data_IF_009985033577
#
_entry.id   IF_009985033577
#
_cell.length_a   1.000
_cell.length_b   1.000
_cell.length_c   1.000
_cell.angle_alpha   90.00
_cell.angle_beta   90.00
_cell.angle_gamma   90.00
#
_symmetry.space_group_name_H-M   'P 1'
#
loop_
_entity.id
_entity.type
_entity.pdbx_description
1 polymer ?
#
# COMPACT_ATOMS: atom_id res chain seq x y z
N UNK A 1 9.10 9.33 -5.62
CA UNK A 1 8.02 8.59 -4.90
C UNK A 1 7.85 6.98 -5.61
N UNK A 2 8.40 6.43 -4.39
CA UNK A 2 8.36 4.53 -4.43
C UNK A 2 8.11 4.28 -3.32
N UNK A 3 8.19 5.17 -2.33
CA UNK A 3 8.34 4.74 -0.98
C UNK A 3 7.31 4.55 -0.84
N UNK A 4 6.17 5.72 -0.70
CA UNK A 4 4.26 4.86 0.02
C UNK A 4 4.03 3.89 -0.79
N UNK A 5 3.98 3.42 -1.91
CA UNK A 5 3.74 1.83 -1.67
C UNK A 5 3.66 0.94 -1.58
N UNK A 6 5.82 0.75 -1.47
CA UNK A 6 6.24 -0.26 -1.08
C UNK A 6 5.86 -0.27 0.40
N UNK A 7 5.82 0.88 1.20
CA UNK A 7 5.42 0.89 2.48
C UNK A 7 4.17 0.04 2.78
N UNK A 8 2.69 0.53 2.15
CA UNK A 8 1.64 0.18 2.06
C UNK A 8 1.73 -1.36 1.87
N UNK A 9 2.50 -2.13 0.76
CA UNK A 9 2.90 -3.61 0.96
C UNK A 9 3.28 -3.98 2.01
N UNK A 10 4.41 -3.94 2.32
CA UNK A 10 4.76 -3.99 3.87
C UNK A 10 3.84 -4.16 5.15
N UNK A 11 2.78 -3.41 4.94
CA UNK A 11 2.03 -3.54 6.24
C UNK A 11 1.01 -4.42 5.84
N UNK A 12 0.54 -4.69 4.19
CA UNK A 12 -0.08 -5.59 4.33
C UNK A 12 0.72 -7.03 4.16
N UNK A 13 1.58 -7.01 4.37
CA UNK A 13 2.87 -8.33 4.23
C UNK A 13 2.62 -9.41 5.50
N UNK A 14 2.75 -7.99 6.35
CA UNK A 14 3.00 -8.41 8.12
C UNK A 14 1.79 -8.71 8.27
N UNK A 15 0.76 -8.49 7.90
CA UNK A 15 -1.00 -8.80 8.17
C UNK A 15 -0.91 -9.50 8.04
N UNK A 16 -0.80 -10.27 6.85
CA UNK A 16 -1.00 -11.98 6.06
C UNK A 16 -0.31 -12.91 6.62
N UNK A 17 1.16 -12.78 6.76
CA UNK A 17 2.07 -13.36 7.92
C UNK A 17 1.45 -13.53 9.47
N UNK A 18 1.19 -12.54 10.16
CA UNK A 18 0.40 -12.75 11.59
C UNK A 18 -0.65 -13.59 11.55
N UNK A 19 -1.63 -13.50 10.26
CA UNK A 19 -2.67 -14.55 9.82
C UNK A 19 -2.14 -15.96 9.61
N UNK A 20 -1.18 -16.33 9.59
CA UNK A 20 -0.10 -17.33 9.31
C UNK A 20 -0.30 -17.60 7.86
N UNK A 21 -0.23 -16.64 6.75
CA UNK A 21 -0.61 -16.69 5.32
C UNK A 21 1.13 -16.90 4.66
N UNK A 22 1.74 -17.62 4.39
CA UNK A 22 2.75 -17.07 3.62
C UNK A 22 2.90 -16.44 2.24
N UNK A 23 3.46 -15.61 1.84
CA UNK A 23 3.82 -14.64 0.94
C UNK A 23 5.33 -14.94 0.52
N UNK A 24 5.45 -15.55 -0.79
CA UNK A 24 6.57 -15.41 -0.72
C UNK A 24 8.09 -13.97 -1.15
N UNK A 25 8.77 -13.56 -0.47
CA UNK A 25 9.56 -12.34 -1.04
C UNK A 25 10.14 -12.30 -2.48
N UNK A 26 9.68 -13.94 -3.34
CA UNK A 26 9.96 -13.62 -4.98
C UNK A 26 8.66 -12.92 -5.56
N UNK A 27 7.49 -13.47 -5.37
CA UNK A 27 6.35 -12.79 -5.78
C UNK A 27 6.19 -11.27 -5.26
N UNK A 28 6.68 -10.94 -4.38
CA UNK A 28 6.85 -9.14 -4.01
C UNK A 28 7.67 -8.65 -5.13
N UNK A 29 8.98 -8.94 -5.54
CA UNK A 29 10.02 -8.58 -6.45
C UNK A 29 8.99 -8.13 -7.68
N UNK A 30 8.38 -9.23 -8.29
CA UNK A 30 7.60 -8.96 -9.82
C UNK A 30 6.42 -8.06 -9.72
N UNK A 31 5.56 -7.37 -8.29
CA UNK A 31 4.63 -6.38 -7.80
C UNK A 31 5.32 -5.15 -7.32
N UNK A 32 6.77 -5.58 -6.97
CA UNK A 32 7.25 -4.39 -6.72
C UNK A 32 7.54 -3.01 -7.41
N UNK A 33 7.05 -1.58 -7.32
CA UNK A 33 7.05 -0.67 -8.08
C UNK A 33 8.20 -0.20 -8.99
N UNK A 34 9.12 -0.59 -8.30
CA UNK A 34 10.45 -0.46 -9.19
C UNK A 34 10.36 -1.55 -10.30
N UNK A 35 9.83 -2.54 -10.42
CA UNK A 35 9.44 -3.27 -11.75
C UNK A 35 8.00 -3.20 -12.43
N UNK A 36 7.14 -2.36 -12.08
CA UNK A 36 6.02 -1.57 -12.90
C UNK A 36 6.58 -0.17 -13.65
N UNK A 37 6.30 -0.48 -14.72
CA UNK A 37 6.40 0.96 -15.22
C UNK A 37 6.15 1.92 -15.01
N UNK A 38 6.85 3.16 -15.53
CA UNK A 38 6.51 4.35 -15.01
C UNK A 38 5.28 4.69 -14.08
N UNK A 39 4.79 5.59 -13.68
CA UNK A 39 3.51 5.93 -13.10
C UNK A 39 3.70 7.54 -14.22
N UNK A 40 3.63 7.31 -15.02
CA UNK A 40 3.36 8.13 -15.91
C UNK A 40 2.45 9.58 -15.30
N UNK A 41 3.78 10.95 -14.90
CA UNK A 41 3.16 12.24 -14.69
C UNK A 41 2.39 13.23 -15.04
N UNK A 42 1.62 12.43 -16.19
CA UNK A 42 0.62 13.35 -17.15
C UNK A 42 -0.11 13.81 -17.01
N UNK A 43 -0.36 15.39 -16.02
CA UNK A 43 -1.44 15.72 -15.01
C UNK A 43 -1.09 16.46 -14.01
N UNK A 44 -1.79 17.22 -13.49
CA UNK A 44 -1.59 17.31 -11.90
C UNK A 44 -2.57 17.01 -11.12
N UNK A 45 -2.28 16.30 -10.05
CA UNK A 45 -3.11 15.45 -9.14
C UNK A 45 -3.47 16.25 -7.99
N UNK A 46 -4.35 16.78 -7.70
CA UNK A 46 -4.83 17.94 -6.22
C UNK A 46 -4.67 17.02 -5.28
N UNK A 47 -3.68 17.03 -3.84
CA UNK A 47 -4.26 16.37 -2.71
C UNK A 47 -4.72 17.49 -2.07
N UNK A 48 -5.94 17.19 -1.00
CA UNK A 48 -5.80 17.97 0.39
C UNK A 48 -4.98 16.71 1.13
N UNK A 49 -4.13 17.49 1.64
CA UNK A 49 -3.34 17.41 2.56
C UNK A 49 -3.97 17.29 4.25
N UNK A 50 -4.93 17.64 4.63
CA UNK A 50 -5.31 18.11 5.65
C UNK A 50 -6.11 16.60 5.78
N UNK A 51 -7.00 16.53 4.45
CA UNK A 51 -8.05 15.81 4.17
C UNK A 51 -7.45 14.55 4.36
N UNK A 52 -6.23 14.15 4.04
CA UNK A 52 -5.54 13.09 4.23
C UNK A 52 -4.82 13.16 5.41
N UNK A 53 -4.15 14.03 5.83
CA UNK A 53 -3.62 13.78 7.47
C UNK A 53 -4.72 13.40 8.35
N UNK A 54 -6.16 13.22 8.15
CA UNK A 54 -7.09 13.04 9.03
C UNK A 54 -7.37 11.63 8.88
N UNK A 55 -6.88 10.68 8.10
CA UNK A 55 -7.48 9.76 7.73
C UNK A 55 -6.50 8.69 7.92
N UNK A 56 -5.11 8.73 8.93
CA UNK A 56 -4.39 8.16 9.86
C UNK A 56 -4.72 7.64 10.93
N UNK A 57 -4.32 6.25 10.83
CA UNK A 57 -4.54 5.91 12.16
C UNK A 57 -3.52 6.38 13.30
N UNK A 58 -3.80 5.24 14.53
CA UNK A 58 -2.23 5.71 15.57
C UNK A 58 -1.33 5.21 15.50
N UNK A 59 -0.84 4.38 14.15
CA UNK A 59 0.36 3.77 13.91
C UNK A 59 0.94 5.02 13.18
N UNK A 60 0.08 5.94 11.90
CA UNK A 60 0.57 6.57 11.19
C UNK A 60 0.33 6.93 9.54
N UNK A 61 -0.48 5.38 9.65
CA UNK A 61 -0.81 4.88 8.53
C UNK A 61 -2.61 4.90 8.47
N UNK A 62 -2.62 5.17 7.27
CA UNK A 62 -4.09 4.59 6.63
C UNK A 62 -4.50 3.41 7.18
N UNK A 63 -5.72 3.17 7.74
CA UNK A 63 -6.08 1.48 8.07
C UNK A 63 -6.13 0.60 6.44
N UNK A 64 -5.46 -0.73 7.12
CA UNK A 64 -5.97 -1.40 5.79
C UNK A 64 -7.27 -1.72 5.30
N UNK A 65 -7.66 -1.80 4.16
CA UNK A 65 -8.77 -1.75 3.59
C UNK A 65 -9.26 -3.12 4.16
N UNK A 66 -10.39 -3.10 4.52
CA UNK A 66 -11.30 -4.21 5.10
C UNK A 66 -11.72 -5.15 3.52
N UNK A 67 -11.53 -6.41 3.78
CA UNK A 67 -12.33 -7.17 2.53
C UNK A 67 -13.47 -7.11 2.63
N UNK A 68 -14.59 -6.58 2.27
CA UNK A 68 -16.21 -6.93 1.79
C UNK A 68 -15.82 -8.52 1.14
N UNK A 69 -15.95 -9.28 2.52
CA UNK A 69 -16.46 -10.97 1.45
C UNK A 69 -17.57 -11.10 1.56
N UNK A 70 -18.20 -10.47 0.68
CA UNK A 70 -19.52 -10.20 0.10
C UNK A 70 -19.72 -11.04 -1.73
N UNK A 71 -18.62 -12.11 -1.80
CA UNK A 71 -18.62 -12.84 -3.04
C UNK A 71 -18.21 -13.61 -2.50
#
# INVERSE_FOLDING_TARGET
MVAWTTEYYGLVLESMRAEGRRVDDEVLAHISPAHSANINFFGSIDVDIEGELAQLGPTGYRPLRVRDTLF
#
